data_IF_707214113661
#
_entry.id   IF_707214113661
#
_cell.length_a   1.000
_cell.length_b   1.000
_cell.length_c   1.000
_cell.angle_alpha   90.00
_cell.angle_beta   90.00
_cell.angle_gamma   90.00
#
_symmetry.space_group_name_H-M   'P 1'
#
loop_
_entity.id
_entity.type
_entity.pdbx_description
1 polymer ?
#
# COMPACT_ATOMS: atom_id res chain seq x y z
N UNK A 1 -9.35 0.49 15.06
CA UNK A 1 -8.23 1.10 13.94
C UNK A 1 -8.48 0.56 12.76
N UNK A 2 -7.88 1.82 11.73
CA UNK A 2 -8.45 1.59 10.62
C UNK A 2 -7.09 0.18 9.67
N UNK A 3 -7.02 -0.21 8.84
CA UNK A 3 -6.01 -0.97 7.90
C UNK A 3 -5.95 -0.66 7.04
N UNK A 4 -4.48 -0.88 6.14
CA UNK A 4 -4.24 -0.63 5.23
C UNK A 4 -3.30 -1.44 4.36
N UNK A 5 -3.98 -1.50 3.00
CA UNK A 5 -3.56 -3.04 2.09
C UNK A 5 -2.07 -2.48 1.13
N UNK A 6 -1.20 -3.18 1.28
CA UNK A 6 -0.59 -3.19 -0.18
C UNK A 6 -0.51 -4.64 -1.33
N UNK A 7 0.14 -4.23 -2.15
CA UNK A 7 0.01 -5.00 -3.24
C UNK A 7 0.78 -6.40 -2.99
N UNK A 8 0.89 -7.78 -2.91
CA UNK A 8 1.88 -8.98 -1.78
C UNK A 8 2.65 -9.37 -3.43
N UNK A 9 1.71 -9.01 -4.75
CA UNK A 9 2.48 -9.47 -6.22
C UNK A 9 3.65 -8.88 -6.09
N UNK A 10 4.14 -7.59 -5.61
CA UNK A 10 5.02 -6.96 -6.45
C UNK A 10 5.95 -6.71 -4.73
N UNK A 11 5.68 -7.55 -3.74
CA UNK A 11 6.14 -7.49 -2.64
C UNK A 11 6.00 -6.31 -1.50
N UNK A 12 5.22 -5.30 -2.18
CA UNK A 12 5.01 -4.29 -1.55
C UNK A 12 4.79 -3.97 0.11
N UNK A 13 4.36 -5.29 0.46
CA UNK A 13 3.47 -5.20 2.34
C UNK A 13 5.09 -5.83 2.56
N UNK A 14 6.28 -6.61 2.04
CA UNK A 14 7.37 -6.38 2.32
C UNK A 14 8.17 -5.23 2.65
N UNK A 15 8.14 -4.39 1.57
CA UNK A 15 8.85 -3.38 1.46
C UNK A 15 8.69 -2.32 2.21
N UNK A 16 7.19 -2.48 2.72
CA UNK A 16 6.69 -1.38 4.06
C UNK A 16 7.60 -2.12 5.44
N UNK A 17 7.65 -2.97 4.99
CA UNK A 17 8.12 -3.84 6.61
C UNK A 17 9.64 -3.89 6.81
N UNK A 18 10.33 -3.77 5.54
CA UNK A 18 11.51 -3.22 5.46
C UNK A 18 11.77 -1.87 5.62
N UNK A 19 11.45 -0.81 5.80
CA UNK A 19 10.96 0.90 5.05
C UNK A 19 11.40 0.94 4.13
N UNK A 20 11.27 0.57 3.25
CA UNK A 20 11.87 0.89 2.13
C UNK A 20 10.70 1.47 1.24
N UNK A 21 9.67 1.25 1.37
CA UNK A 21 8.20 1.73 0.67
C UNK A 21 7.93 2.65 2.06
N UNK A 22 8.15 4.36 1.65
CA UNK A 22 7.70 5.15 3.00
C UNK A 22 6.58 6.09 2.14
N UNK A 23 5.64 6.29 1.00
CA UNK A 23 5.04 6.25 0.68
C UNK A 23 3.97 5.55 0.03
N UNK A 24 2.62 6.21 -0.33
CA UNK A 24 1.66 5.84 -0.65
C UNK A 24 0.39 5.76 -1.58
N UNK A 25 0.30 6.34 -2.89
CA UNK A 25 -0.95 6.72 -3.60
C UNK A 25 -2.25 6.00 -3.40
N UNK A 26 -3.00 6.61 -3.18
CA UNK A 26 -4.48 6.17 -3.51
C UNK A 26 -5.69 7.25 -4.76
N UNK A 27 -6.06 6.54 -5.38
CA UNK A 27 -6.78 7.71 -6.37
C UNK A 27 -8.17 8.23 -5.08
N UNK A 28 -8.39 9.14 -5.15
CA UNK A 28 -9.56 10.02 -4.45
C UNK A 28 -11.17 9.19 -4.51
N UNK A 29 -12.12 8.99 -4.04
CA UNK A 29 -12.86 8.44 -4.52
C UNK A 29 -14.33 9.46 -5.04
N UNK A 30 -13.94 10.56 -4.60
CA UNK A 30 -14.92 11.61 -5.43
C UNK A 30 -14.23 12.07 -6.95
N UNK A 31 -13.18 11.80 -7.09
CA UNK A 31 -12.53 11.47 -8.24
C UNK A 31 -12.94 10.84 -9.38
N UNK A 32 -13.34 9.51 -8.96
CA UNK A 32 -14.04 8.44 -9.38
C UNK A 32 -15.54 8.75 -9.65
N UNK A 33 -16.28 9.14 -8.68
CA UNK A 33 -17.60 9.40 -8.96
C UNK A 33 -18.25 10.42 -9.67
N UNK A 34 -17.71 11.46 -9.55
CA UNK A 34 -17.96 13.12 -10.15
C UNK A 34 -17.38 13.92 -10.76
N UNK A 35 -16.36 12.75 -11.89
CA UNK A 35 -15.38 13.45 -12.75
C UNK A 35 -14.89 15.23 -12.07
N UNK A 36 -14.50 15.03 -11.01
CA UNK A 36 -14.43 16.50 -10.30
C UNK A 36 -12.84 16.82 -10.41
N UNK A 37 -13.26 18.46 -11.41
CA UNK A 37 -11.77 18.80 -11.36
C UNK A 37 -11.27 19.25 -10.44
N UNK A 38 -10.10 18.81 -9.98
CA UNK A 38 -9.13 19.64 -8.53
C UNK A 38 -8.92 20.46 -8.98
N UNK A 39 -9.28 21.65 -8.25
CA UNK A 39 -8.69 23.23 -8.14
C UNK A 39 -7.17 23.18 -7.58
N UNK A 40 -6.94 23.16 -6.43
CA UNK A 40 -5.87 23.04 -5.88
C UNK A 40 -6.29 22.33 -4.08
N UNK A 41 -5.14 22.09 -3.63
CA UNK A 41 -4.82 21.37 -2.25
C UNK A 41 -6.04 20.34 -1.82
N UNK A 42 -7.21 20.90 -1.11
CA UNK A 42 -8.33 20.11 -0.56
C UNK A 42 -9.47 20.09 -1.11
N UNK A 43 -9.27 21.11 -2.18
CA UNK A 43 -10.73 22.19 -2.59
C UNK A 43 -10.91 21.32 -4.43
N UNK A 44 -12.09 21.10 -4.98
CA UNK A 44 -12.37 20.55 -6.11
C UNK A 44 -13.06 22.01 -6.59
N UNK A 45 -13.12 22.43 -8.31
CA UNK A 45 -13.26 23.44 -8.47
C UNK A 45 -15.07 23.67 -8.25
N UNK A 46 -16.07 22.76 -7.39
CA UNK A 46 -17.09 23.03 -7.22
C UNK A 46 -17.11 23.47 -5.76
N UNK A 47 -16.11 23.62 -5.14
CA UNK A 47 -16.03 23.86 -3.75
C UNK A 47 -16.33 22.78 -2.88
N UNK A 48 -16.10 21.75 -2.94
CA UNK A 48 -16.38 20.33 -2.36
C UNK A 48 -14.84 19.89 -1.89
N UNK A 49 -14.92 19.79 -0.07
CA UNK A 49 -13.75 19.53 0.13
C UNK A 49 -13.89 17.85 -0.23
N UNK A 50 -12.18 17.42 -0.68
CA UNK A 50 -11.73 16.71 -0.74
C UNK A 50 -11.17 15.90 0.62
N UNK A 51 -11.52 14.70 1.27
CA UNK A 51 -10.84 14.21 2.56
C UNK A 51 -10.41 13.72 2.26
N UNK A 52 -9.37 13.29 2.65
CA UNK A 52 -8.57 12.07 2.97
C UNK A 52 -8.53 10.73 4.12
N UNK A 53 -8.41 9.70 3.21
CA UNK A 53 -9.09 8.36 3.96
C UNK A 53 -8.25 8.08 5.29
N UNK A 54 -7.38 9.25 5.70
CA UNK A 54 -6.49 8.22 6.41
C UNK A 54 -6.29 10.37 7.23
N UNK A 55 -5.88 10.56 8.65
CA UNK A 55 -4.97 11.60 9.29
C UNK A 55 -4.05 11.34 9.53
N UNK A 56 -2.93 13.09 9.79
CA UNK A 56 -2.15 12.75 9.87
C UNK A 56 -1.72 12.38 11.67
N UNK A 57 -0.57 11.61 11.82
CA UNK A 57 -0.36 11.08 13.21
C UNK A 57 -1.28 10.04 13.32
N UNK A 58 -2.25 9.52 12.64
CA UNK A 58 -2.80 8.48 12.66
C UNK A 58 -2.19 7.44 12.88
N UNK A 59 -2.72 6.29 13.80
CA UNK A 59 -2.21 4.91 13.62
C UNK A 59 -2.62 3.87 13.06
N UNK A 60 -1.99 2.94 11.60
CA UNK A 60 -2.58 2.59 10.58
C UNK A 60 -2.19 0.91 10.29
N UNK A 61 -2.92 -0.06 10.66
CA UNK A 61 -2.34 -1.48 11.15
C UNK A 61 -2.02 -1.74 9.79
N UNK A 62 -0.55 -2.26 9.34
CA UNK A 62 -0.76 -3.18 7.95
C UNK A 62 -0.76 -4.11 7.85
N UNK A 63 -2.40 -4.35 7.09
CA UNK A 63 -3.27 -5.77 6.73
C UNK A 63 -1.95 -7.00 6.11
N UNK A 64 -2.27 -8.26 7.07
CA UNK A 64 -0.98 -9.38 6.47
C UNK A 64 -2.02 -10.37 6.71
N UNK A 65 -2.06 -11.28 5.83
CA UNK A 65 -3.16 -12.54 6.08
C UNK A 65 -2.84 -13.18 7.56
N UNK A 66 -3.87 -13.49 7.69
CA UNK A 66 -3.42 -14.92 9.13
C UNK A 66 -2.57 -16.45 8.77
N UNK A 67 -2.19 -16.70 7.51
CA UNK A 67 -1.87 -18.24 7.33
C UNK A 67 -0.21 -17.28 6.90
N UNK A 68 0.16 -15.60 6.53
CA UNK A 68 1.71 -15.33 6.54
C UNK A 68 1.95 -15.03 8.02
N UNK A 69 1.42 -14.94 8.99
CA UNK A 69 1.58 -14.31 10.11
C UNK A 69 1.54 -15.67 11.15
N UNK A 70 1.23 -16.51 10.62
CA UNK A 70 1.29 -18.15 11.71
C UNK A 70 0.16 -18.61 12.76
N UNK A 71 -0.76 -16.80 12.20
CA UNK A 71 -1.98 -16.83 13.88
C UNK A 71 -2.85 -17.45 13.08
N UNK A 72 -3.19 -17.83 14.45
CA UNK A 72 -4.96 -18.19 14.39
C UNK A 72 -5.97 -17.30 14.92
N UNK A 73 -7.06 -16.93 14.50
CA UNK A 73 -7.81 -15.29 15.06
C UNK A 73 -8.26 -16.03 15.86
N UNK A 74 -9.27 -16.97 15.91
CA UNK A 74 -10.12 -17.54 16.73
C UNK A 74 -8.93 -17.82 18.50
N UNK A 75 -7.72 -18.24 18.23
CA UNK A 75 -6.92 -18.49 19.49
C UNK A 75 -7.07 -17.30 19.87
N UNK A 76 -6.61 -16.25 19.34
CA UNK A 76 -6.11 -14.55 19.56
C UNK A 76 -7.18 -14.08 19.95
N UNK A 77 -8.60 -14.15 19.74
CA UNK A 77 -9.46 -13.77 20.66
C UNK A 77 -10.12 -14.52 21.70
N UNK A 78 -9.61 -16.22 21.67
CA UNK A 78 -10.22 -16.56 22.87
C UNK A 78 -9.13 -16.68 23.89
N UNK A 79 -7.87 -16.44 23.86
CA UNK A 79 -7.10 -15.95 24.93
C UNK A 79 -7.12 -14.68 25.53
N UNK A 80 -7.78 -13.70 25.77
CA UNK A 80 -8.69 -12.85 26.43
C UNK A 80 -9.96 -13.41 27.06
N UNK A 81 -10.12 -14.83 27.13
CA UNK A 81 -11.16 -15.40 27.86
C UNK A 81 -10.77 -16.90 28.70
N UNK A 82 -9.46 -17.39 28.22
CA UNK A 82 -8.65 -18.21 28.72
C UNK A 82 -9.30 -19.52 28.51
N UNK A 83 -10.12 -19.52 27.44
CA UNK A 83 -11.02 -21.14 26.67
C UNK A 83 -10.41 -21.24 25.47
N UNK A 84 -9.37 -22.21 25.81
CA UNK A 84 -8.81 -22.38 24.11
C UNK A 84 -9.64 -23.33 23.64
N UNK A 85 -10.66 -23.55 22.65
CA UNK A 85 -11.21 -24.87 21.20
C UNK A 85 -10.41 -24.60 20.31
N UNK A 86 -9.62 -25.73 19.83
CA UNK A 86 -9.08 -25.72 18.26
C UNK A 86 -9.76 -25.99 17.59
N UNK A 87 -10.37 -25.63 16.95
CA UNK A 87 -10.86 -25.41 15.23
C UNK A 87 -10.29 -25.02 14.44
N UNK A 88 -10.18 -26.06 13.46
CA UNK A 88 -9.91 -26.26 11.88
C UNK A 88 -9.88 -24.69 11.05
N UNK A 89 -8.90 -23.89 11.32
CA UNK A 89 -9.34 -22.46 11.05
C UNK A 89 -8.39 -22.09 9.45
N UNK A 90 -8.22 -23.46 8.38
CA UNK A 90 -7.59 -23.07 7.51
C UNK A 90 -8.70 -22.21 6.31
N UNK A 91 -9.89 -22.20 6.94
CA UNK A 91 -11.28 -21.45 6.14
C UNK A 91 -11.79 -19.98 6.85
N UNK A 92 -11.54 -19.72 7.71
CA UNK A 92 -11.37 -18.19 9.00
C UNK A 92 -11.45 -17.04 7.61
N UNK A 93 -12.35 -16.15 7.41
CA UNK A 93 -12.52 -15.21 6.57
C UNK A 93 -10.83 -14.38 6.95
N UNK A 94 -10.23 -13.88 6.19
CA UNK A 94 -8.61 -13.33 6.34
C UNK A 94 -7.21 -14.37 6.60
N UNK A 95 -7.75 -15.73 6.40
CA UNK A 95 -6.66 -16.80 6.32
C UNK A 95 -5.38 -16.48 5.13
N UNK A 96 -5.93 -16.39 3.53
CA UNK A 96 -5.31 -16.43 2.89
C UNK A 96 -5.62 -14.64 2.40
N UNK A 97 -7.38 -14.13 2.99
CA UNK A 97 -7.15 -12.94 1.83
C UNK A 97 -7.12 -11.87 3.20
N UNK A 98 -5.97 -11.13 3.08
CA UNK A 98 -5.90 -9.44 3.91
C UNK A 98 -7.10 -8.95 4.21
N UNK A 99 -8.01 -8.54 2.82
CA UNK A 99 -9.19 -7.79 3.03
C UNK A 99 -10.07 -8.02 4.34
N UNK A 100 -10.05 -9.17 4.83
CA UNK A 100 -11.02 -9.79 5.88
C UNK A 100 -10.24 -9.98 7.07
N UNK A 101 -8.89 -9.44 7.56
CA UNK A 101 -8.57 -9.91 8.76
C UNK A 101 -8.97 -8.91 9.74
N UNK A 102 -8.66 -8.83 10.68
CA UNK A 102 -8.93 -7.35 11.73
C UNK A 102 -7.86 -6.77 11.89
N UNK A 103 -7.86 -5.51 12.10
CA UNK A 103 -6.85 -4.65 12.22
C UNK A 103 -6.19 -4.32 13.71
N UNK A 104 -7.24 -4.77 14.44
CA UNK A 104 -6.73 -4.79 15.82
C UNK A 104 -5.33 -6.83 16.73
N UNK A 105 -5.77 -7.28 15.44
CA UNK A 105 -4.60 -8.28 15.48
C UNK A 105 -3.62 -8.35 14.63
N UNK A 106 -3.72 -7.21 14.01
CA UNK A 106 -2.30 -6.86 13.00
C UNK A 106 -0.93 -6.46 14.06
N UNK A 107 0.25 -7.48 13.61
CA UNK A 107 1.15 -7.06 14.52
C UNK A 107 1.96 -6.23 14.24
N UNK A 108 1.85 -5.29 12.79
CA UNK A 108 2.46 -4.14 12.29
C UNK A 108 1.47 -2.93 12.21
N UNK A 109 2.08 -1.87 12.22
CA UNK A 109 1.66 -0.74 11.68
C UNK A 109 2.47 0.62 11.93
N UNK A 110 1.95 1.30 10.89
CA UNK A 110 2.69 2.64 10.44
C UNK A 110 2.09 3.75 11.18
N UNK A 111 2.49 4.76 10.83
CA UNK A 111 2.06 6.30 11.19
C UNK A 111 2.01 6.90 10.62
N UNK A 112 0.97 7.86 9.67
CA UNK A 112 0.88 8.68 8.63
C UNK A 112 1.51 9.70 9.63
N UNK A 113 2.58 10.51 8.44
CA UNK A 113 3.41 11.70 8.96
C UNK A 113 2.81 13.01 8.03
N UNK A 114 2.51 12.66 6.87
CA UNK A 114 1.85 13.62 6.03
C UNK A 114 0.67 13.37 4.83
N UNK A 115 0.67 13.89 4.55
CA UNK A 115 -0.76 13.57 3.19
C UNK A 115 -0.90 14.77 3.09
N UNK A 116 -0.32 15.01 1.41
CA UNK A 116 -0.32 15.68 -0.02
C UNK A 116 -1.85 14.66 -0.92
N UNK A 117 -2.19 16.26 -1.47
CA UNK A 117 -3.14 16.31 -2.58
C UNK A 117 -2.55 16.24 -4.02
N UNK A 118 -2.25 15.76 -4.56
CA UNK A 118 -1.60 15.96 -6.00
C UNK A 118 -2.45 15.40 -7.18
N UNK A 119 -1.67 15.93 -8.19
CA UNK A 119 -2.34 15.59 -9.68
C UNK A 119 -1.22 14.38 -9.71
N UNK A 120 -1.83 13.39 -10.81
CA UNK A 120 -0.98 12.19 -11.21
C UNK A 120 -0.16 12.61 -12.32
N UNK A 121 0.06 13.19 -12.67
CA UNK A 121 0.87 14.26 -13.63
C UNK A 121 2.12 14.93 -12.89
N UNK A 122 1.36 15.74 -11.85
CA UNK A 122 2.49 16.19 -10.95
C UNK A 122 3.30 15.53 -10.17
N UNK A 123 3.43 14.00 -10.32
CA UNK A 123 4.29 13.18 -9.44
C UNK A 123 5.75 13.35 -9.15
N UNK A 124 6.65 13.65 -8.44
CA UNK A 124 8.14 13.68 -8.48
C UNK A 124 8.92 12.09 -8.77
N UNK A 125 9.76 11.72 -9.59
CA UNK A 125 10.40 10.51 -9.52
C UNK A 125 10.94 9.93 -8.04
N UNK A 126 11.86 10.96 -7.17
CA UNK A 126 11.59 11.03 -6.00
C UNK A 126 10.91 9.81 -5.46
N UNK A 127 9.39 10.69 -5.24
CA UNK A 127 8.20 10.15 -4.67
C UNK A 127 8.09 8.97 -4.93
N UNK A 128 8.27 8.30 -6.45
CA UNK A 128 7.81 7.31 -6.96
C UNK A 128 8.93 6.21 -6.63
N UNK A 129 10.10 6.56 -6.14
CA UNK A 129 10.97 5.65 -5.27
C UNK A 129 10.66 5.38 -3.77
N UNK A 130 10.45 6.01 -3.24
CA UNK A 130 9.35 5.77 -2.65
C UNK A 130 8.44 4.93 -2.02
N UNK A 131 7.61 4.44 -3.02
CA UNK A 131 6.65 4.09 -3.12
C UNK A 131 7.09 2.36 -3.16
N UNK A 132 8.28 1.66 -2.91
CA UNK A 132 9.35 0.45 -3.03
C UNK A 132 9.75 0.32 -4.50
N UNK A 133 9.80 1.42 -5.19
CA UNK A 133 10.16 1.04 -6.65
C UNK A 133 11.72 0.67 -6.60
N UNK A 134 12.38 -0.43 -7.47
CA UNK A 134 13.78 -0.30 -7.47
C UNK A 134 14.32 -0.02 -8.66
N UNK A 135 15.29 0.71 -8.40
CA UNK A 135 16.31 1.38 -9.19
C UNK A 135 17.54 0.45 -9.69
N UNK A 136 17.70 0.06 -11.08
CA UNK A 136 18.53 -0.60 -11.57
C UNK A 136 19.17 -0.23 -12.53
N UNK A 137 19.97 -1.36 -13.62
CA UNK A 137 20.50 -1.13 -15.28
C UNK A 137 20.11 -2.10 -15.68
N UNK A 138 19.41 -1.95 -17.05
CA UNK A 138 19.03 -2.43 -18.49
C UNK A 138 20.01 -2.03 -19.71
N UNK A 139 20.16 -3.35 -20.28
CA UNK A 139 20.88 -3.14 -21.38
C UNK A 139 22.44 -4.18 -21.26
N UNK A 140 22.88 -3.98 -22.33
CA UNK A 140 24.34 -4.94 -22.41
C UNK A 140 25.29 -4.07 -22.95
N UNK A 141 27.14 -4.41 -23.52
CA UNK A 141 27.80 -3.91 -23.73
C UNK A 141 27.99 -3.32 -25.08
N UNK A 142 26.80 -3.70 -25.76
CA UNK A 142 26.78 -3.46 -27.02
C UNK A 142 25.75 -2.04 -27.17
N UNK A 143 24.11 -2.30 -26.16
CA UNK A 143 23.21 -1.74 -26.53
C UNK A 143 23.51 -0.43 -25.21
N UNK A 144 24.52 -0.06 -24.46
CA UNK A 144 24.49 1.36 -23.47
C UNK A 144 23.65 0.41 -22.30
N UNK A 145 24.15 0.84 -21.37
CA UNK A 145 23.07 0.44 -19.75
C UNK A 145 22.86 1.80 -19.77
N UNK A 146 21.50 1.46 -19.62
CA UNK A 146 20.30 2.70 -18.77
C UNK A 146 19.95 2.73 -17.50
N UNK A 147 19.11 3.56 -16.75
CA UNK A 147 18.75 3.14 -15.98
C UNK A 147 17.26 2.36 -15.89
N UNK A 148 16.92 1.55 -14.78
CA UNK A 148 15.49 0.74 -15.46
C UNK A 148 15.31 1.48 -13.79
N UNK A 149 13.77 0.90 -13.79
CA UNK A 149 12.94 0.67 -12.74
C UNK A 149 12.31 -0.79 -12.41
N UNK A 150 11.87 -1.48 -11.88
CA UNK A 150 10.85 -2.31 -11.24
C UNK A 150 10.22 -2.62 -9.90
N UNK A 151 9.12 -3.29 -9.81
CA UNK A 151 8.92 -3.58 -8.92
C UNK A 151 9.46 -5.33 -8.51
N UNK A 152 9.87 -5.63 -7.17
CA UNK A 152 10.29 -6.76 -7.15
C UNK A 152 9.07 -7.85 -7.33
N UNK A 153 9.84 -8.85 -8.76
CA UNK A 153 8.82 -9.92 -9.63
C UNK A 153 7.82 -9.26 -10.36
N UNK A 154 8.40 -7.88 -11.11
CA UNK A 154 8.19 -7.38 -12.28
C UNK A 154 9.10 -8.46 -13.49
N UNK A 155 8.99 -8.89 -14.52
CA UNK A 155 9.80 -9.14 -15.63
C UNK A 155 9.93 -7.96 -16.88
N UNK A 156 9.59 -7.01 -16.58
CA UNK A 156 10.01 -5.85 -17.14
C UNK A 156 10.50 -4.63 -16.95
N UNK A 157 11.52 -4.12 -16.92
CA UNK A 157 11.63 -2.88 -16.42
C UNK A 157 11.02 -1.52 -17.19
N UNK A 158 11.28 -0.87 -16.44
CA UNK A 158 10.56 1.07 -17.27
C UNK A 158 12.14 1.89 -17.26
N UNK A 159 11.58 2.38 -18.40
CA UNK A 159 12.69 3.72 -18.14
C UNK A 159 12.44 4.55 -17.61
N UNK A 160 11.27 4.88 -16.64
CA UNK A 160 10.94 5.86 -15.95
C UNK A 160 10.65 5.54 -14.89
N UNK A 161 10.44 5.84 -13.31
CA UNK A 161 9.83 5.50 -12.55
C UNK A 161 8.36 6.13 -12.03
N UNK A 162 8.10 6.92 -13.09
CA UNK A 162 6.85 7.65 -13.30
C UNK A 162 5.63 6.46 -14.14
N UNK A 163 6.20 5.94 -15.10
CA UNK A 163 5.48 4.94 -15.90
C UNK A 163 5.42 3.85 -15.20
N UNK A 164 5.67 3.15 -14.72
CA UNK A 164 5.75 2.44 -13.73
C UNK A 164 5.01 2.59 -12.39
N UNK A 165 4.78 3.63 -11.45
CA UNK A 165 4.38 4.12 -10.65
C UNK A 165 2.81 4.05 -11.42
N UNK A 166 2.59 4.70 -12.10
CA UNK A 166 1.11 5.34 -12.90
C UNK A 166 -0.07 3.98 -13.12
N UNK A 167 0.64 2.74 -13.18
CA UNK A 167 0.37 2.10 -13.77
C UNK A 167 -0.13 0.78 -12.74
N UNK A 168 0.57 1.19 -11.63
CA UNK A 168 -0.17 0.28 -9.79
C UNK A 168 -0.94 0.72 -9.28
N UNK A 169 -1.26 2.18 -9.72
CA UNK A 169 -1.82 3.08 -8.43
C UNK A 169 -3.57 2.67 -7.97
#
# INVERSE_FOLDING_TARGET
>A
MKKIMFNDKYSLTQAVLDGRKTMTRRISKEQIRNSVFWKSGYESIHGYEIKPIYKISELVAIAQCYESLGMNPEIALNDRDGIGFYTKTKFAPGWKNKMFVRADLMPHHIRITDIKIERLQDISDEDCLKEGIYKGQCGSVDTHFMDAYYYKGDIQPYCTPRDLSLIHI
#
